data_IF_154671537001
#
_entry.id   IF_154671537001
#
_cell.length_a   1.000
_cell.length_b   1.000
_cell.length_c   1.000
_cell.angle_alpha   90.00
_cell.angle_beta   90.00
_cell.angle_gamma   90.00
#
_symmetry.space_group_name_H-M   'P 1'
#
loop_
_entity.id
_entity.type
_entity.pdbx_description
1 polymer ?
#
# COMPACT_ATOMS: atom_id res chain seq x y z
N UNK A 1 -20.86 -9.34 -1.34
CA UNK A 1 -19.78 -10.33 -1.04
C UNK A 1 -20.02 -10.21 0.06
N UNK A 2 -20.29 -11.35 0.85
CA UNK A 2 -20.07 -11.73 2.62
C UNK A 2 -18.83 -11.09 3.09
N UNK A 3 -19.11 -11.45 4.24
CA UNK A 3 -18.06 -10.44 5.41
C UNK A 3 -16.64 -11.15 5.05
N UNK A 4 -16.64 -12.71 4.68
CA UNK A 4 -15.93 -13.37 4.88
C UNK A 4 -14.70 -13.23 3.39
N UNK A 5 -15.42 -13.57 2.40
CA UNK A 5 -14.95 -13.38 0.74
C UNK A 5 -14.04 -11.65 1.15
N UNK A 6 -14.87 -10.75 1.57
CA UNK A 6 -14.29 -9.63 1.48
C UNK A 6 -12.85 -9.63 2.82
N UNK A 7 -12.92 -10.05 4.20
CA UNK A 7 -11.91 -10.33 4.44
C UNK A 7 -10.98 -10.98 3.95
N UNK A 8 -11.25 -12.30 3.29
CA UNK A 8 -10.41 -12.72 2.58
C UNK A 8 -9.36 -11.95 1.77
N UNK A 9 -10.24 -11.13 0.78
CA UNK A 9 -9.47 -10.28 -0.05
C UNK A 9 -9.07 -9.10 0.61
N UNK A 10 -8.98 -8.35 1.06
CA UNK A 10 -8.48 -7.69 1.93
C UNK A 10 -7.60 -8.16 2.69
N UNK A 11 -7.61 -9.26 2.94
CA UNK A 11 -6.02 -9.73 3.56
C UNK A 11 -4.34 -10.01 2.69
N UNK A 12 -5.41 -10.79 1.68
CA UNK A 12 -4.05 -11.07 0.33
C UNK A 12 -3.94 -9.51 -0.38
N UNK A 13 -4.41 -8.43 -0.32
CA UNK A 13 -4.00 -7.33 -0.73
C UNK A 13 -2.84 -6.68 0.13
N UNK A 14 -3.28 -6.82 1.43
CA UNK A 14 -2.47 -6.38 2.51
C UNK A 14 -1.12 -6.97 2.29
N UNK A 15 -1.15 -8.81 2.11
CA UNK A 15 -0.02 -8.96 1.76
C UNK A 15 0.76 -8.75 1.11
N UNK A 16 0.00 -8.35 -0.34
CA UNK A 16 1.02 -7.51 -1.35
C UNK A 16 1.48 -6.39 -1.46
N UNK A 17 0.80 -5.72 -0.67
CA UNK A 17 1.07 -4.31 -0.11
C UNK A 17 2.45 -4.51 1.05
N UNK A 18 2.35 -5.62 1.66
CA UNK A 18 4.20 -5.82 2.45
C UNK A 18 4.72 -6.33 1.52
N UNK A 19 4.65 -7.14 0.71
CA UNK A 19 5.83 -7.75 -0.22
C UNK A 19 6.77 -6.82 -0.85
N UNK A 20 5.44 -5.55 -1.36
CA UNK A 20 5.88 -4.88 -2.17
C UNK A 20 7.02 -3.57 -1.46
N UNK A 21 6.18 -3.40 -0.51
CA UNK A 21 7.36 -2.65 1.15
C UNK A 21 8.39 -3.05 1.21
N UNK A 22 8.63 -4.59 1.49
CA UNK A 22 9.66 -5.42 1.69
C UNK A 22 10.46 -5.31 0.65
N UNK A 23 10.47 -5.60 -0.50
CA UNK A 23 10.93 -5.35 -1.44
C UNK A 23 11.70 -3.86 -1.85
N UNK A 24 11.42 -3.23 -1.57
CA UNK A 24 11.82 -1.79 -1.89
C UNK A 24 12.78 -1.35 -0.77
N UNK A 25 12.32 -1.99 0.57
CA UNK A 25 13.41 -1.89 1.69
C UNK A 25 14.70 -2.14 1.56
N UNK A 26 14.67 -3.81 1.22
CA UNK A 26 15.88 -4.21 0.43
C UNK A 26 16.51 -3.41 -0.86
N UNK A 27 15.82 -2.58 -1.61
CA UNK A 27 16.38 -2.11 -2.60
C UNK A 27 17.13 -0.41 -2.43
N UNK A 28 16.41 0.22 -1.15
CA UNK A 28 16.81 1.03 -0.70
C UNK A 28 18.10 1.03 0.12
N UNK A 29 18.21 -0.15 0.87
CA UNK A 29 19.45 -1.27 1.65
C UNK A 29 20.77 -0.68 0.48
N UNK A 30 20.36 -0.95 -0.57
CA UNK A 30 21.62 -1.07 -1.66
C UNK A 30 21.89 0.33 -2.26
N UNK A 31 20.87 1.42 -2.58
CA UNK A 31 21.10 2.65 -2.87
C UNK A 31 22.06 3.40 -2.27
N UNK A 32 22.28 4.19 -3.23
CA UNK A 32 23.69 5.63 -2.39
C UNK A 32 22.82 6.08 -1.21
N UNK A 33 23.30 7.09 -0.46
CA UNK A 33 23.33 7.73 0.44
C UNK A 33 22.38 8.87 0.14
N UNK A 34 22.77 9.41 -1.19
CA UNK A 34 21.82 10.61 -1.63
C UNK A 34 20.81 10.26 -1.51
N UNK A 35 20.22 9.11 -2.63
CA UNK A 35 18.78 8.52 -2.87
C UNK A 35 18.19 7.81 -1.73
N UNK A 36 18.69 7.79 -1.08
CA UNK A 36 18.22 7.48 1.05
C UNK A 36 16.95 7.85 1.50
N UNK A 37 17.22 9.55 1.35
CA UNK A 37 16.64 9.94 1.96
C UNK A 37 15.02 10.73 1.11
N UNK A 38 15.48 10.52 0.01
CA UNK A 38 14.58 10.75 -1.41
C UNK A 38 13.73 9.69 -1.30
N UNK A 39 14.32 8.55 -0.77
CA UNK A 39 13.04 7.15 -0.93
C UNK A 39 12.71 7.06 0.55
N UNK A 40 13.33 7.46 1.38
CA UNK A 40 12.65 7.49 3.08
C UNK A 40 11.35 8.07 3.06
N UNK A 41 10.89 9.07 2.63
CA UNK A 41 9.67 9.55 2.47
C UNK A 41 8.59 8.86 1.72
N UNK A 42 9.03 8.51 0.56
CA UNK A 42 7.75 7.61 -0.54
C UNK A 42 8.29 5.91 0.37
N UNK A 43 8.56 6.21 1.46
CA UNK A 43 8.53 4.36 2.34
C UNK A 43 7.46 4.49 3.33
N UNK A 44 7.77 5.94 4.02
CA UNK A 44 6.94 6.46 4.95
C UNK A 44 5.58 6.46 4.82
N UNK A 45 5.37 6.92 3.32
CA UNK A 45 4.19 7.05 2.86
C UNK A 45 3.65 5.82 2.84
N UNK A 46 4.26 4.97 2.28
CA UNK A 46 3.43 3.44 1.48
C UNK A 46 3.32 2.88 2.94
N UNK A 47 4.38 2.91 4.07
CA UNK A 47 4.03 2.11 4.99
C UNK A 47 2.94 2.84 6.28
N UNK A 48 2.63 4.04 6.49
CA UNK A 48 1.33 4.91 6.75
C UNK A 48 -0.11 4.51 5.70
N UNK A 49 -0.40 4.60 4.68
CA UNK A 49 -1.00 3.57 3.90
C UNK A 49 -1.32 2.34 4.05
N UNK A 50 -0.29 1.05 4.17
CA UNK A 50 -0.69 -0.22 4.49
C UNK A 50 -0.95 0.00 6.27
N UNK A 51 -0.61 0.65 6.91
CA UNK A 51 -0.93 0.28 8.55
C UNK A 51 -2.78 1.09 8.68
N UNK A 52 -2.84 2.01 7.99
CA UNK A 52 -4.69 2.61 7.82
C UNK A 52 -5.62 1.73 7.26
N UNK A 53 -4.80 0.68 5.93
CA UNK A 53 -5.48 -0.59 5.60
C UNK A 53 -5.35 -1.45 6.54
N UNK A 54 -4.59 -1.74 7.73
CA UNK A 54 -4.22 -2.70 8.38
C UNK A 54 -5.54 -2.53 9.13
N UNK A 55 -5.69 -1.41 9.68
CA UNK A 55 -6.86 -0.85 11.00
C UNK A 55 -8.16 -0.83 10.68
N UNK A 56 -8.45 -0.55 9.22
CA UNK A 56 -9.45 -0.67 8.42
C UNK A 56 -10.01 -2.46 8.37
N UNK A 57 -8.79 -2.88 8.30
CA UNK A 57 -9.28 -4.95 8.11
C UNK A 57 -9.48 -5.54 9.19
N UNK A 58 -8.85 -5.03 10.40
CA UNK A 58 -9.19 -5.17 11.70
C UNK A 58 -10.88 -5.48 12.05
N UNK A 59 -11.10 -4.18 11.83
CA UNK A 59 -12.76 -3.78 11.87
C UNK A 59 -13.62 -4.61 11.23
N UNK A 60 -13.42 -4.74 10.25
CA UNK A 60 -14.19 -5.77 9.64
C UNK A 60 -13.95 -7.06 9.80
N UNK A 61 -12.62 -7.56 10.55
CA UNK A 61 -12.65 -8.93 10.57
C UNK A 61 -12.93 -9.02 11.78
N UNK A 62 -13.21 -8.09 12.75
CA UNK A 62 -13.89 -8.27 14.01
C UNK A 62 -15.74 -7.91 14.07
N UNK A 63 -15.92 -7.80 12.98
CA UNK A 63 -17.34 -7.23 13.07
C UNK A 63 -18.56 -8.30 12.56
N UNK A 64 -19.77 -8.55 13.62
CA UNK A 64 -20.37 -9.47 12.96
C UNK A 64 -21.18 -9.18 11.54
N UNK A 65 -21.71 -10.35 11.01
CA UNK A 65 -22.48 -10.30 9.45
C UNK A 65 -23.72 -9.34 9.24
N UNK A 66 -24.24 -9.05 10.02
CA UNK A 66 -25.14 -7.97 10.48
C UNK A 66 -24.65 -6.93 10.54
N UNK A 67 -23.32 -6.27 11.57
CA UNK A 67 -22.80 -5.17 11.24
C UNK A 67 -22.34 -4.94 9.36
N UNK A 68 -21.14 -6.04 9.17
CA UNK A 68 -21.03 -6.15 7.87
C UNK A 68 -22.17 -5.05 7.02
N UNK A 69 -23.14 -5.94 6.49
CA UNK A 69 -24.25 -5.48 5.90
C UNK A 69 -24.93 -4.24 5.98
N UNK A 70 -24.39 -3.76 7.24
CA UNK A 70 -25.05 -2.43 7.99
C UNK A 70 -23.53 -0.97 7.02
N UNK A 71 -22.27 -1.27 7.14
CA UNK A 71 -21.63 -0.31 7.25
C UNK A 71 -20.61 -1.13 5.56
N UNK A 72 -20.90 -2.09 5.21
CA UNK A 72 -19.60 -2.78 4.10
C UNK A 72 -19.62 -1.94 2.72
N UNK A 73 -20.85 -1.21 2.53
CA UNK A 73 -20.24 0.27 1.29
C UNK A 73 -19.66 1.29 1.83
N UNK A 74 -20.01 1.99 3.04
CA UNK A 74 -18.68 3.00 3.24
C UNK A 74 -17.18 2.24 3.28
N UNK A 75 -17.29 0.99 3.87
CA UNK A 75 -16.30 0.12 4.46
C UNK A 75 -15.32 0.04 2.53
N UNK A 76 -16.07 -0.34 2.00
CA UNK A 76 -15.72 -0.69 0.63
C UNK A 76 -14.76 0.56 0.35
N UNK A 77 -15.89 1.68 0.09
CA UNK A 77 -15.52 2.89 -0.80
C UNK A 77 -14.24 3.03 -0.25
N UNK A 78 -13.96 3.51 1.49
CA UNK A 78 -12.48 3.67 2.24
C UNK A 78 -11.57 2.61 1.95
N UNK A 79 -11.79 1.42 1.49
CA UNK A 79 -10.67 0.09 1.61
C UNK A 79 -10.29 0.63 -0.31
N UNK A 80 -11.12 0.96 -1.15
CA UNK A 80 -10.37 1.35 -2.43
C UNK A 80 -9.68 3.07 -2.07
N UNK A 81 -10.29 3.88 -1.53
CA UNK A 81 -9.67 4.69 -1.59
C UNK A 81 -7.81 4.98 -0.59
N UNK A 82 -7.63 3.78 0.22
CA UNK A 82 -6.46 3.82 0.39
C UNK A 82 -5.92 3.13 -0.45
N UNK A 83 -6.08 1.93 -1.11
CA UNK A 83 -5.72 1.04 -2.35
C UNK A 83 -5.26 2.32 -3.68
N UNK A 84 -5.89 3.22 -4.17
CA UNK A 84 -5.98 4.29 -5.17
C UNK A 84 -4.41 4.95 -4.33
N UNK A 85 -4.36 5.37 -3.10
CA UNK A 85 -3.89 6.00 -2.21
C UNK A 85 -1.91 5.24 -1.73
N UNK A 86 -2.42 3.89 -1.83
CA UNK A 86 -0.97 3.17 -1.88
C UNK A 86 -0.27 3.04 -3.49
N UNK A 87 -1.33 2.35 -4.57
CA UNK A 87 -0.81 2.72 -5.93
C UNK A 87 -0.13 4.10 -6.12
N UNK A 88 -1.14 4.82 -5.69
CA UNK A 88 -0.10 6.02 -6.27
C UNK A 88 1.02 6.01 -5.70
N UNK A 89 1.54 6.42 -4.81
CA UNK A 89 2.53 6.30 -3.82
C UNK A 89 3.55 5.31 -4.41
N UNK A 90 3.14 4.05 -4.30
CA UNK A 90 4.07 2.71 -5.13
C UNK A 90 4.31 3.68 -6.75
N UNK A 91 3.49 4.38 -7.74
CA UNK A 91 3.79 4.56 -9.07
C UNK A 91 5.00 5.99 -9.21
N UNK A 92 4.12 6.57 -7.61
CA UNK A 92 5.60 7.66 -7.73
C UNK A 92 7.02 7.54 -7.30
N UNK A 93 6.62 6.20 -6.49
CA UNK A 93 7.89 5.36 -6.44
C UNK A 93 8.86 5.33 -7.54
N UNK A 94 8.11 4.70 -8.54
CA UNK A 94 8.71 3.78 -9.62
C UNK A 94 9.07 5.01 -10.47
N UNK A 95 8.17 5.90 -11.28
CA UNK A 95 8.47 6.92 -12.20
C UNK A 95 9.37 7.72 -11.77
N UNK A 96 9.82 7.65 -10.88
CA UNK A 96 11.18 9.01 -10.15
C UNK A 96 12.56 8.07 -10.50
N UNK A 97 12.08 7.22 -10.71
CA UNK A 97 12.95 6.16 -10.88
C UNK A 97 13.39 5.76 -12.32
N UNK A 98 12.95 6.42 -13.42
CA UNK A 98 12.99 6.01 -14.63
C UNK A 98 13.36 7.43 -15.23
N UNK A 99 13.37 8.53 -14.41
CA UNK A 99 14.26 9.73 -14.55
C UNK A 99 15.66 10.27 -14.45
N UNK A 100 15.92 8.90 -14.03
CA UNK A 100 17.65 8.83 -13.75
C UNK A 100 18.10 8.02 -14.33
N UNK A 101 17.99 7.16 -15.35
CA UNK A 101 18.33 6.69 -15.87
C UNK A 101 19.59 7.33 -16.80
N UNK A 102 20.65 6.80 -17.40
CA UNK A 102 22.28 7.32 -17.59
C UNK A 102 21.17 8.05 -19.30
N UNK A 103 21.12 8.95 -19.66
CA UNK A 103 21.05 10.43 -20.55
C UNK A 103 22.53 10.85 -20.57
N UNK A 104 23.67 10.08 -20.95
CA UNK A 104 25.10 10.50 -21.63
C UNK A 104 25.31 9.71 -22.32
N UNK A 105 24.91 9.50 -23.56
CA UNK A 105 25.56 9.48 -24.97
C UNK A 105 25.07 9.82 -26.01
N UNK A 106 25.93 10.49 -27.05
CA UNK A 106 25.97 11.37 -27.95
C UNK A 106 25.06 12.71 -28.27
#
# INVERSE_FOLDING_TARGET
MDRDESVERMKKQLDEWNARIDEWEQRMNEAQTNMKSRYKEQLDSLRHQREEAMNKFKQVQGSSEAAWNDMSKGFEEAWKHLAEGFENAWSEFGAKHQKGGPKDKS
#
